data_IF_815162511957
#
_entry.id   IF_815162511957
#
_cell.length_a   1.000
_cell.length_b   1.000
_cell.length_c   1.000
_cell.angle_alpha   90.00
_cell.angle_beta   90.00
_cell.angle_gamma   90.00
#
_symmetry.space_group_name_H-M   'P 1'
#
loop_
_entity.id
_entity.type
_entity.pdbx_description
1 polymer ?
#
# COMPACT_ATOMS: atom_id res chain seq x y z
N UNK A 1 -0.06 -31.98 0.35
CA UNK A 1 0.27 -31.48 0.03
C UNK A 1 0.75 -30.30 -0.84
N UNK A 2 1.15 -29.69 -0.94
CA UNK A 2 1.12 -29.03 -1.59
C UNK A 2 0.55 -28.69 -2.76
N UNK A 3 0.45 -29.64 -3.26
CA UNK A 3 1.14 -29.94 -4.29
C UNK A 3 0.62 -29.55 -4.87
N UNK A 4 0.02 -29.03 -5.27
CA UNK A 4 -0.19 -29.17 -6.21
C UNK A 4 -0.53 -29.32 -6.78
N UNK A 5 -0.46 -28.88 -7.54
CA UNK A 5 -0.32 -28.90 -8.28
C UNK A 5 -1.00 -28.71 -9.15
N UNK A 6 -1.02 -28.74 -9.78
CA UNK A 6 -0.60 -28.26 -10.12
C UNK A 6 -0.81 -27.41 -11.11
N UNK A 7 -0.85 -27.02 -10.88
CA UNK A 7 -0.17 -26.49 -11.61
C UNK A 7 0.99 -26.46 -10.69
N UNK A 8 0.50 -26.19 -10.57
CA UNK A 8 1.12 -26.41 -10.04
C UNK A 8 2.31 -26.56 -9.41
N UNK A 9 2.38 -26.20 -8.45
CA UNK A 9 3.61 -26.31 -8.02
C UNK A 9 4.34 -28.00 -7.76
N UNK A 10 5.14 -28.07 -8.33
CA UNK A 10 5.37 -29.72 -8.34
C UNK A 10 6.48 -29.58 -7.32
N UNK A 11 7.05 -28.93 -7.10
CA UNK A 11 8.13 -29.09 -6.14
C UNK A 11 7.86 -28.52 -4.36
N UNK A 12 8.80 -28.78 -3.13
CA UNK A 12 9.00 -27.85 -2.04
C UNK A 12 9.19 -26.49 -2.48
N UNK A 13 10.47 -26.76 -3.16
CA UNK A 13 11.42 -24.99 -3.49
C UNK A 13 10.22 -24.83 -3.96
N UNK A 14 9.41 -24.99 -5.06
CA UNK A 14 8.50 -23.90 -6.17
C UNK A 14 6.95 -23.77 -5.69
N UNK A 15 6.85 -24.11 -4.21
CA UNK A 15 5.70 -24.09 -3.59
C UNK A 15 6.12 -22.57 -2.70
N UNK A 16 7.45 -22.79 -2.11
CA UNK A 16 7.42 -21.73 -1.19
C UNK A 16 7.86 -20.32 -1.95
N UNK A 17 8.58 -20.53 -2.92
CA UNK A 17 8.70 -19.64 -3.82
C UNK A 17 7.48 -18.55 -4.20
N UNK A 18 6.66 -19.52 -4.47
CA UNK A 18 4.82 -19.00 -5.09
C UNK A 18 4.53 -17.76 -3.74
N UNK A 19 4.63 -18.76 -2.62
CA UNK A 19 4.42 -18.20 -1.05
C UNK A 19 4.76 -16.45 -0.88
N UNK A 20 6.17 -16.29 -1.33
CA UNK A 20 6.93 -15.41 -1.13
C UNK A 20 6.87 -14.21 -2.10
N UNK A 21 6.57 -14.97 -2.98
CA UNK A 21 6.44 -13.83 -4.70
C UNK A 21 5.72 -12.90 -4.00
N UNK A 22 5.97 -11.69 -4.62
CA UNK A 22 4.55 -10.53 -4.57
C UNK A 22 4.60 -10.30 -5.75
N UNK A 23 2.71 -9.67 -6.20
CA UNK A 23 2.55 -8.99 -6.88
C UNK A 23 2.68 -7.68 -7.15
N UNK A 24 2.61 -6.95 -8.67
CA UNK A 24 3.20 -5.65 -8.39
C UNK A 24 2.36 -5.13 -9.53
N UNK A 25 0.79 -5.34 -9.78
CA UNK A 25 0.36 -4.61 -10.40
C UNK A 25 0.42 -2.76 -9.94
N UNK A 26 -0.14 -2.59 -11.66
CA UNK A 26 -0.32 -1.26 -12.32
C UNK A 26 -1.16 -0.54 -11.22
N UNK A 27 -0.83 0.63 -10.36
CA UNK A 27 -1.63 1.71 -9.86
C UNK A 27 -1.46 2.96 -9.94
N UNK A 28 -2.20 3.92 -9.81
CA UNK A 28 -2.09 5.55 -9.99
C UNK A 28 -2.05 5.74 -8.39
N UNK A 29 -0.94 6.74 -8.16
CA UNK A 29 -0.95 7.43 -6.74
C UNK A 29 -1.59 9.08 -6.21
N UNK A 30 -2.21 9.17 -6.10
CA UNK A 30 -2.71 10.20 -5.83
C UNK A 30 -2.82 10.84 -3.76
N UNK A 31 -3.03 12.31 -3.96
CA UNK A 31 -3.21 12.44 -2.73
C UNK A 31 -3.93 13.99 -2.52
N UNK A 32 -3.99 14.02 -1.34
CA UNK A 32 -4.80 15.51 -1.11
C UNK A 32 -3.28 16.86 -1.06
N UNK A 33 -2.45 16.16 -0.96
CA UNK A 33 -1.24 16.85 -0.60
C UNK A 33 -0.57 16.85 -1.57
N UNK A 34 0.37 18.12 -2.09
CA UNK A 34 0.93 18.06 -3.13
C UNK A 34 2.18 17.37 -3.57
N UNK A 35 2.85 16.72 -4.41
CA UNK A 35 3.96 16.08 -4.76
C UNK A 35 4.89 16.66 -4.68
N UNK A 36 6.11 15.95 -4.20
CA UNK A 36 7.69 16.53 -3.97
C UNK A 36 8.00 16.84 -5.05
N UNK A 37 8.93 17.72 -5.54
CA UNK A 37 9.31 18.74 -6.87
C UNK A 37 10.42 17.70 -7.60
N UNK A 38 11.12 16.58 -6.76
CA UNK A 38 11.91 15.64 -7.43
C UNK A 38 11.05 14.04 -7.64
N UNK A 39 10.34 13.82 -5.98
CA UNK A 39 10.08 12.65 -5.77
C UNK A 39 8.69 12.46 -5.67
N UNK A 40 8.54 12.78 -7.45
CA UNK A 40 7.28 12.90 -7.41
C UNK A 40 6.29 11.59 -7.45
N UNK A 41 4.95 11.37 -7.42
CA UNK A 41 4.32 10.39 -7.26
C UNK A 41 4.39 8.88 -8.72
N UNK A 42 4.91 9.50 -9.71
CA UNK A 42 5.10 9.15 -10.48
C UNK A 42 5.96 7.92 -10.31
N UNK A 43 7.28 8.51 -9.37
CA UNK A 43 8.18 7.41 -9.44
C UNK A 43 7.54 6.33 -8.50
N UNK A 44 6.84 6.10 -7.36
CA UNK A 44 6.29 5.75 -6.73
C UNK A 44 5.14 4.36 -7.66
N UNK A 45 4.76 4.84 -8.67
CA UNK A 45 4.16 3.91 -9.43
C UNK A 45 5.07 2.66 -10.11
N UNK A 46 6.19 3.04 -9.93
CA UNK A 46 7.54 2.26 -10.14
C UNK A 46 7.66 1.19 -8.79
N UNK A 47 7.82 -0.03 -8.96
CA UNK A 47 7.91 -0.68 -7.41
C UNK A 47 9.32 -0.99 -7.29
N UNK A 48 9.87 -0.92 -5.94
CA UNK A 48 11.06 -0.35 -5.99
C UNK A 48 11.53 1.08 -5.85
N UNK A 49 10.58 2.02 -6.00
CA UNK A 49 10.98 3.74 -5.76
C UNK A 49 10.03 3.95 -4.65
N UNK A 50 10.41 5.01 -4.03
CA UNK A 50 9.63 5.96 -3.05
C UNK A 50 9.30 7.50 -3.83
N UNK A 51 8.09 8.09 -3.48
CA UNK A 51 7.68 9.44 -3.47
C UNK A 51 7.69 9.87 -1.98
N UNK A 52 7.40 11.28 -2.51
CA UNK A 52 7.33 12.04 -0.93
C UNK A 52 6.41 13.39 -1.50
N UNK A 53 5.53 13.63 -0.53
CA UNK A 53 4.94 14.88 -0.52
C UNK A 53 5.66 16.46 -0.51
N UNK A 54 4.50 16.91 -0.61
CA UNK A 54 5.44 18.55 -0.45
C UNK A 54 6.02 19.02 1.09
N UNK A 55 4.80 18.41 1.81
CA UNK A 55 4.51 18.83 3.20
C UNK A 55 4.56 17.69 4.02
N UNK A 56 4.28 17.92 5.21
CA UNK A 56 3.66 16.70 5.82
C UNK A 56 2.45 16.73 6.11
N UNK A 57 1.83 15.47 6.60
CA UNK A 57 0.24 15.39 6.98
C UNK A 57 -0.23 16.40 7.99
N UNK A 58 -1.98 16.77 7.68
CA UNK A 58 -2.38 17.55 8.44
C UNK A 58 -4.04 16.60 8.66
N UNK A 59 -4.90 16.81 9.82
CA UNK A 59 -5.85 16.33 9.30
C UNK A 59 -7.09 15.96 8.33
N UNK A 60 -7.49 15.15 8.32
CA UNK A 60 -7.78 14.85 6.44
C UNK A 60 -7.31 14.84 5.49
N UNK A 61 -6.23 14.77 5.41
CA UNK A 61 -5.16 14.65 4.35
C UNK A 61 -5.38 13.11 4.01
N UNK A 62 -5.01 12.66 3.11
CA UNK A 62 -5.00 11.22 2.15
C UNK A 62 -4.35 11.05 1.10
N UNK A 63 -3.67 9.51 0.97
CA UNK A 63 -2.92 9.35 0.26
C UNK A 63 -3.66 8.07 -0.24
N UNK A 64 -4.02 7.77 -1.75
CA UNK A 64 -4.77 6.98 -2.21
C UNK A 64 -4.19 5.88 -3.79
N UNK A 65 -3.84 4.71 -3.06
CA UNK A 65 -3.43 3.91 -4.59
C UNK A 65 -4.70 3.33 -5.17
N UNK A 66 -4.49 3.29 -6.72
CA UNK A 66 -5.96 2.90 -7.09
C UNK A 66 -5.29 2.16 -7.87
N UNK A 67 -5.73 1.04 -8.16
CA UNK A 67 -5.03 -0.09 -9.12
C UNK A 67 -5.82 -0.46 -10.28
N UNK A 68 -4.47 -0.48 -11.59
CA UNK A 68 -5.57 -0.09 -12.79
C UNK A 68 -6.93 -1.46 -12.90
N UNK A 69 -6.78 -2.37 -12.31
CA UNK A 69 -7.62 -3.42 -11.91
C UNK A 69 -7.75 -4.09 -10.70
N UNK A 70 -8.86 -4.77 -10.21
CA UNK A 70 -9.15 -4.91 -9.17
C UNK A 70 -7.99 -5.83 -8.59
N UNK A 71 -7.40 -6.46 -7.04
CA UNK A 71 -6.45 -6.95 -6.67
C UNK A 71 -6.65 -7.95 -6.07
N UNK A 72 -6.47 -9.37 -6.71
CA UNK A 72 -7.07 -10.43 -5.62
C UNK A 72 -5.84 -11.09 -4.89
N UNK A 73 -5.36 -10.99 -3.75
CA UNK A 73 -4.91 -11.43 -2.93
C UNK A 73 -4.89 -12.07 -1.53
N UNK A 74 -3.87 -12.37 -0.66
CA UNK A 74 -4.10 -12.72 0.26
C UNK A 74 -3.93 -11.81 1.23
N UNK A 75 -2.73 -10.68 1.22
CA UNK A 75 -2.28 -9.44 2.22
C UNK A 75 -2.27 -8.71 1.30
N UNK A 76 -2.36 -7.43 1.55
CA UNK A 76 -1.64 -5.94 1.61
C UNK A 76 -1.28 -5.29 2.60
N UNK A 77 0.20 -5.08 2.26
CA UNK A 77 0.48 -3.97 3.43
C UNK A 77 1.01 -2.64 2.73
N UNK A 78 0.36 -1.10 3.21
CA UNK A 78 0.65 -0.24 2.62
C UNK A 78 1.38 0.13 3.75
N UNK A 79 2.69 1.16 3.19
CA UNK A 79 3.50 1.37 4.52
C UNK A 79 4.17 3.18 4.21
N UNK A 80 3.79 4.16 4.71
CA UNK A 80 4.82 5.29 4.57
C UNK A 80 5.99 5.75 5.66
N UNK A 81 6.79 6.29 5.17
CA UNK A 81 7.77 6.16 5.93
C UNK A 81 8.52 5.82 4.57
N UNK A 82 10.12 5.62 5.19
CA UNK A 82 10.91 4.68 4.53
C UNK A 82 12.14 4.28 5.82
N UNK A 83 13.53 3.32 5.34
CA UNK A 83 13.81 2.80 6.46
C UNK A 83 15.36 3.76 6.58
N UNK A 84 15.38 4.69 5.91
CA UNK A 84 17.02 5.54 6.40
C UNK A 84 16.01 6.61 7.28
N UNK A 85 14.61 7.51 6.77
CA UNK A 85 13.90 8.37 7.35
C UNK A 85 12.56 7.97 8.01
N UNK A 86 12.77 7.24 9.11
CA UNK A 86 11.06 6.82 9.32
C UNK A 86 10.16 7.42 10.14
N UNK A 87 10.60 8.41 10.37
CA UNK A 87 9.62 9.73 10.68
C UNK A 87 9.30 10.69 9.66
N UNK A 88 9.20 10.48 8.61
CA UNK A 88 8.67 10.85 7.28
C UNK A 88 7.05 9.82 7.35
N UNK A 89 6.59 9.15 8.24
CA UNK A 89 5.22 9.00 8.41
C UNK A 89 3.88 9.30 8.69
N UNK A 90 3.09 8.51 8.09
CA UNK A 90 1.76 8.95 8.13
C UNK A 90 1.29 8.30 9.41
N UNK A 91 2.22 9.13 10.41
CA UNK A 91 1.80 8.66 11.92
C UNK A 91 0.66 8.16 12.51
N UNK A 92 -0.59 8.74 12.36
CA UNK A 92 -1.82 8.62 12.73
C UNK A 92 -3.05 8.73 11.99
N UNK A 93 -3.82 7.93 11.96
CA UNK A 93 -4.74 7.79 10.75
C UNK A 93 -5.27 5.90 10.48
N UNK A 94 -6.23 6.21 9.54
CA UNK A 94 -6.59 5.07 9.22
C UNK A 94 -6.73 4.71 7.86
N UNK A 95 -6.88 3.24 7.15
CA UNK A 95 -6.88 2.74 6.04
C UNK A 95 -8.11 2.77 5.74
N UNK A 96 -8.81 2.53 4.87
CA UNK A 96 -9.82 2.15 4.13
C UNK A 96 -9.83 1.93 2.43
N UNK A 97 -10.87 0.82 2.59
CA UNK A 97 -10.66 0.13 0.92
C UNK A 97 -11.58 0.25 0.37
N UNK A 98 -11.56 0.42 -1.21
CA UNK A 98 -12.88 -0.12 -2.16
C UNK A 98 -12.88 -0.80 -2.97
N UNK A 99 -13.62 -1.60 -2.97
CA UNK A 99 -13.68 -3.15 -4.27
C UNK A 99 -14.00 -2.54 -5.12
N UNK A 100 -14.87 -1.34 -5.14
CA UNK A 100 -15.52 -0.94 -6.97
C UNK A 100 -14.85 0.34 -7.55
N UNK A 101 -13.89 0.69 -6.38
CA UNK A 101 -13.35 2.19 -7.20
C UNK A 101 -14.20 3.37 -6.75
N UNK A 102 -14.90 3.21 -6.02
CA UNK A 102 -15.95 4.39 -5.63
C UNK A 102 -16.06 4.63 -4.24
N UNK A 103 -16.54 3.60 -3.13
CA UNK A 103 -17.30 3.33 -1.83
C UNK A 103 -16.01 3.10 -1.37
N UNK A 104 -15.77 3.55 0.06
CA UNK A 104 -14.42 3.25 0.52
C UNK A 104 -15.10 2.93 1.99
N UNK A 105 -14.53 2.00 2.58
CA UNK A 105 -14.63 1.30 3.75
C UNK A 105 -13.88 1.47 4.93
N UNK A 106 -14.00 1.80 6.26
CA UNK A 106 -12.77 1.78 6.82
C UNK A 106 -12.26 0.14 7.22
N UNK A 107 -10.85 0.41 7.64
CA UNK A 107 -10.89 -1.37 7.78
C UNK A 107 -9.75 -1.33 9.36
N UNK A 108 -9.54 -0.39 9.23
CA UNK A 108 -8.60 0.07 10.93
C UNK A 108 -7.91 0.73 11.12
N UNK A 109 -7.13 1.59 12.21
CA UNK A 109 -5.73 2.41 12.54
C UNK A 109 -4.78 1.76 11.76
N UNK A 110 -4.13 3.12 11.28
CA UNK A 110 -2.42 2.70 11.30
C UNK A 110 -1.57 2.86 12.59
N UNK A 111 -0.84 1.92 12.28
CA UNK A 111 -0.16 1.34 13.03
C UNK A 111 1.78 2.11 12.72
N UNK A 112 2.63 2.79 13.83
CA UNK A 112 3.67 3.06 12.45
C UNK A 112 3.00 3.78 11.34
N UNK A 113 2.68 4.35 10.71
CA UNK A 113 2.07 4.87 9.43
C UNK A 113 2.29 3.47 8.76
N UNK A 114 1.67 2.47 8.93
CA UNK A 114 1.51 1.68 7.78
C UNK A 114 0.47 0.66 8.55
N UNK A 115 -0.63 -0.02 7.75
CA UNK A 115 -1.33 -1.01 7.60
C UNK A 115 -1.18 -2.09 7.00
N UNK A 116 -1.72 -3.32 7.23
CA UNK A 116 -1.72 -4.66 6.56
C UNK A 116 -2.99 -5.26 6.56
N UNK A 117 -3.65 -5.33 5.10
CA UNK A 117 -5.34 -5.76 4.88
C UNK A 117 -5.12 -6.95 4.57
N UNK A 118 -5.58 -8.08 5.88
CA UNK A 118 -5.03 -9.45 5.85
C UNK A 118 -6.41 -10.33 5.07
N UNK A 119 -6.29 -11.14 4.49
CA UNK A 119 -7.42 -11.97 3.54
C UNK A 119 -8.64 -10.98 3.15
N UNK A 120 -8.61 -10.17 2.26
CA UNK A 120 -9.59 -9.36 2.28
C UNK A 120 -10.89 -10.04 1.14
N UNK A 121 -12.06 -9.90 1.81
CA UNK A 121 -13.32 -10.95 1.15
C UNK A 121 -13.41 -10.79 -0.28
N UNK A 122 -12.75 -9.21 -0.80
CA UNK A 122 -13.31 -9.32 -2.54
C UNK A 122 -12.37 -8.81 -2.83
N UNK A 123 -11.60 -9.19 -4.16
CA UNK A 123 -10.61 -8.15 -4.56
C UNK A 123 -10.48 -6.43 -4.65
N UNK A 124 -9.42 -6.02 -4.65
CA UNK A 124 -9.43 -4.84 -4.03
C UNK A 124 -9.17 -3.53 -4.81
N UNK A 125 -10.27 -2.90 -5.25
CA UNK A 125 -9.83 -1.87 -6.43
C UNK A 125 -8.79 -0.56 -6.29
N UNK A 126 -9.44 0.11 -5.03
CA UNK A 126 -8.61 1.10 -4.12
C UNK A 126 -7.84 1.42 -2.54
N UNK A 127 -7.45 1.46 -2.37
CA UNK A 127 -6.86 1.24 -0.98
C UNK A 127 -6.78 3.34 -0.56
N UNK A 128 -6.84 3.98 0.68
CA UNK A 128 -6.58 5.18 0.94
C UNK A 128 -6.19 4.91 2.27
N UNK A 129 -5.15 6.10 2.63
CA UNK A 129 -5.09 6.31 4.21
C UNK A 129 -5.36 7.27 4.45
N UNK A 130 -6.14 7.78 5.31
CA UNK A 130 -6.55 9.11 5.99
C UNK A 130 -5.94 9.54 7.10
N UNK A 131 -5.29 11.00 7.04
CA UNK A 131 -4.44 11.68 8.75
C UNK A 131 -5.79 11.76 9.66
N UNK A 132 -5.41 11.57 10.89
CA UNK A 132 -6.34 11.89 11.67
C UNK A 132 -5.51 12.40 12.84
N UNK A 133 -4.27 13.10 12.73
CA UNK A 133 -4.05 14.10 13.38
C UNK A 133 -3.12 14.76 12.31
N UNK A 134 -2.27 15.85 13.07
CA UNK A 134 -1.58 16.73 12.71
C UNK A 134 0.01 15.55 12.44
N UNK A 135 0.82 16.05 11.75
CA UNK A 135 2.24 15.28 11.40
C UNK A 135 3.35 15.59 12.62
N UNK A 136 4.08 14.21 12.89
CA UNK A 136 4.66 14.77 13.49
C UNK A 136 6.01 15.97 13.75
N UNK A 137 5.96 16.77 12.73
CA UNK A 137 7.21 17.55 12.66
C UNK A 137 7.80 17.21 11.61
N UNK A 138 7.99 16.28 10.91
CA UNK A 138 8.45 16.02 9.49
C UNK A 138 7.90 16.80 8.20
N UNK A 139 8.89 16.96 7.66
CA UNK A 139 9.26 17.81 6.43
C UNK A 139 7.73 17.42 5.41
N UNK A 140 8.13 15.67 5.49
CA UNK A 140 7.42 15.39 4.28
C UNK A 140 6.74 14.12 4.57
N UNK A 141 5.86 12.82 3.68
CA UNK A 141 5.39 12.01 4.17
C UNK A 141 5.98 11.52 2.94
N UNK A 142 6.60 10.04 3.08
CA UNK A 142 7.39 9.14 2.35
C UNK A 142 6.54 8.38 1.61
N UNK A 143 6.63 8.31 0.83
CA UNK A 143 5.19 7.05 0.70
C UNK A 143 6.17 6.13 -0.69
N UNK A 144 5.07 4.53 -0.22
CA UNK A 144 6.02 3.09 -0.50
C UNK A 144 5.41 2.71 -1.90
N UNK A 145 5.06 1.93 -2.71
CA UNK A 145 4.59 1.37 -3.44
C UNK A 145 4.01 0.01 -2.36
N UNK A 146 2.78 -0.24 -2.62
CA UNK A 146 2.36 -1.63 -1.52
C UNK A 146 2.81 -2.52 -1.63
N UNK A 147 3.21 -3.47 -0.51
CA UNK A 147 3.56 -5.39 -1.26
C UNK A 147 2.30 -6.19 -0.97
N UNK A 148 2.07 -6.51 -1.59
CA UNK A 148 0.72 -7.44 -2.09
C UNK A 148 1.27 -9.27 -2.40
N UNK A 149 0.67 -10.32 -1.45
CA UNK A 149 1.03 -11.54 -1.67
C UNK A 149 0.11 -11.83 -2.37
N UNK A 150 0.37 -12.41 -2.74
CA UNK A 150 -0.75 -13.52 -3.80
C UNK A 150 -1.73 -14.61 -2.84
N UNK A 151 -2.93 -14.86 -3.39
CA UNK A 151 -3.55 -16.16 -2.70
C UNK A 151 -2.63 -17.37 -3.28
N UNK A 152 -2.78 -18.48 -2.24
CA UNK A 152 -2.11 -19.52 -3.00
C UNK A 152 -2.67 -20.80 -3.39
#
# INVERSE_FOLDING_TARGET
MFVARRGSASSPEAAVEGYFRTLKPQFTLTSSMPQHSTMTFAKAQEYGRLARTARTCDVDDWIQFTFAQAVDCRRMQIATGNFQLPRFIFEQGYAEVSYDGKTFVPVGDLQNGMYVVDNPPHPIKAVRLVCSSQGNGAKYVSIQPPTIWPRL
#
